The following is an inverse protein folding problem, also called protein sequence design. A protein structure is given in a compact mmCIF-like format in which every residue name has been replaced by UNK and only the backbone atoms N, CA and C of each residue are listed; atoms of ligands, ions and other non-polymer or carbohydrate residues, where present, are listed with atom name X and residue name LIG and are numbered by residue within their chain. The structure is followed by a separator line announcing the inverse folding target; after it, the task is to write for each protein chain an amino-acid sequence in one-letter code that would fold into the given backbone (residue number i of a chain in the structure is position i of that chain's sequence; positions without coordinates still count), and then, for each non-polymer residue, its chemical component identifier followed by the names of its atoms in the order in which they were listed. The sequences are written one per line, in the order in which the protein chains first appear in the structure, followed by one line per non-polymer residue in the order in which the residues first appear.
data_IF_879677667130
#
_entry.id   IF_879677667130
#
_cell.length_a   1.000
_cell.length_b   1.000
_cell.length_c   1.000
_cell.angle_alpha   90.00
_cell.angle_beta   90.00
_cell.angle_gamma   90.00
#
_symmetry.space_group_name_H-M   'P 1'
#
loop_
_entity.id
_entity.type
_entity.pdbx_description
1 polymer ?
#
# COMPACT_ATOMS: atom_id res chain seq x y z
N UNK A 1 -14.94 -3.30 -14.24
CA UNK A 1 -14.65 -2.94 -15.42
C UNK A 1 -13.66 -2.19 -15.48
N UNK A 2 -12.49 -2.28 -15.85
CA UNK A 2 -11.15 -1.55 -16.02
C UNK A 2 -10.70 -0.35 -17.06
N UNK A 3 -9.80 0.40 -16.42
CA UNK A 3 -9.59 1.64 -17.48
C UNK A 3 -7.81 1.46 -17.73
N UNK A 4 -7.73 1.34 -18.85
CA UNK A 4 -6.15 1.53 -19.16
C UNK A 4 -5.54 2.80 -19.01
N UNK A 5 -4.39 3.14 -18.43
CA UNK A 5 -3.46 4.57 -18.39
C UNK A 5 -3.06 4.71 -19.51
N UNK A 6 -3.01 5.95 -19.93
CA UNK A 6 -1.96 6.45 -21.10
C UNK A 6 -1.11 7.11 -20.46
N UNK A 7 -0.95 7.38 -19.41
CA UNK A 7 -0.40 8.35 -18.69
C UNK A 7 0.22 8.02 -17.23
N UNK A 8 1.92 8.01 -17.34
CA UNK A 8 2.04 8.07 -15.58
C UNK A 8 1.61 9.24 -14.37
N UNK A 9 0.75 8.57 -13.70
CA UNK A 9 0.19 8.95 -12.03
C UNK A 9 1.02 10.02 -11.72
N UNK A 10 2.10 10.25 -11.72
CA UNK A 10 3.01 11.26 -10.69
C UNK A 10 3.68 11.92 -11.92
N UNK A 11 4.13 11.90 -13.39
CA UNK A 11 4.75 13.01 -14.19
C UNK A 11 3.85 13.57 -15.44
N UNK A 12 2.68 12.63 -15.57
CA UNK A 12 2.03 12.58 -17.00
C UNK A 12 2.36 12.07 -18.33
N UNK A 13 3.43 11.41 -18.10
CA UNK A 13 4.09 11.35 -18.99
C UNK A 13 3.38 10.71 -19.81
N UNK A 14 3.50 10.13 -21.51
CA UNK A 14 3.16 9.14 -21.84
C UNK A 14 4.48 8.34 -22.63
N UNK A 15 5.38 8.14 -21.81
CA UNK A 15 6.35 7.19 -21.91
C UNK A 15 6.18 5.90 -20.74
N UNK A 16 5.70 5.17 -21.27
CA UNK A 16 5.01 3.87 -20.54
C UNK A 16 5.80 2.76 -20.63
N UNK A 17 7.01 1.71 -20.37
CA UNK A 17 7.10 1.06 -20.77
C UNK A 17 6.90 -0.37 -19.80
N UNK A 18 6.05 -1.07 -20.68
CA UNK A 18 5.83 -2.71 -20.10
C UNK A 18 7.24 -3.30 -19.91
N UNK A 19 7.10 -3.73 -18.10
CA UNK A 19 8.21 -4.60 -17.88
C UNK A 19 7.64 -5.72 -17.49
N UNK A 20 6.32 -6.52 -16.85
CA UNK A 20 5.91 -7.17 -16.57
C UNK A 20 4.58 -7.70 -17.12
N UNK A 21 3.93 -8.54 -17.60
CA UNK A 21 2.31 -9.12 -17.82
C UNK A 21 2.52 -10.34 -16.65
N UNK A 22 1.12 -10.72 -16.21
CA UNK A 22 1.37 -11.89 -15.08
C UNK A 22 -0.38 -12.41 -15.87
N UNK A 23 -0.12 -11.90 -17.01
CA UNK A 23 -1.54 -12.18 -17.71
C UNK A 23 -3.21 -11.92 -17.28
N UNK A 24 -4.24 -12.89 -18.13
CA UNK A 24 -5.54 -12.11 -17.19
C UNK A 24 -6.12 -12.65 -16.09
N UNK A 25 -5.90 -12.40 -14.94
CA UNK A 25 -6.38 -13.01 -13.46
C UNK A 25 -7.58 -11.89 -13.21
N UNK A 26 -8.08 -13.02 -12.09
CA UNK A 26 -9.62 -12.48 -11.44
C UNK A 26 -9.61 -11.72 -10.53
N UNK A 27 -10.59 -10.63 -10.14
CA UNK A 27 -10.02 -10.11 -8.78
C UNK A 27 -9.17 -10.30 -7.46
N UNK A 28 -8.46 -10.26 -7.27
CA UNK A 28 -7.56 -11.14 -6.31
C UNK A 28 -7.99 -11.21 -4.59
N UNK A 29 -8.71 -10.06 -4.00
CA UNK A 29 -9.40 -9.52 -3.37
C UNK A 29 -10.86 -10.18 -3.13
N UNK A 30 -11.08 -10.79 -4.08
CA UNK A 30 -12.49 -11.06 -4.36
C UNK A 30 -12.75 -13.24 -3.98
N UNK A 31 -13.52 -13.48 -3.20
CA UNK A 31 -13.64 -14.84 -2.28
C UNK A 31 -14.93 -14.87 -3.15
N UNK A 32 -15.17 -16.02 -3.80
CA UNK A 32 -16.45 -16.47 -4.59
C UNK A 32 -16.94 -17.40 -3.25
N UNK A 33 -18.36 -17.29 -3.13
CA UNK A 33 -19.34 -18.00 -1.88
C UNK A 33 -19.34 -19.20 -2.52
N UNK A 34 -19.71 -19.38 -4.11
CA UNK A 34 -19.59 -20.53 -4.74
C UNK A 34 -19.08 -20.67 -6.37
N UNK A 35 -18.39 -21.66 -6.92
CA UNK A 35 -17.34 -22.18 -7.88
C UNK A 35 -17.96 -21.53 -8.64
N UNK A 36 -19.40 -20.93 -9.44
CA UNK A 36 -20.02 -20.79 -10.29
C UNK A 36 -20.60 -19.18 -10.13
N UNK A 37 -19.60 -18.66 -9.30
CA UNK A 37 -19.94 -17.31 -9.27
C UNK A 37 -19.17 -16.29 -9.97
N UNK A 38 -19.72 -15.45 -10.98
CA UNK A 38 -18.62 -14.70 -11.79
C UNK A 38 -17.49 -13.84 -11.36
N UNK A 39 -16.86 -13.80 -11.58
CA UNK A 39 -15.67 -12.56 -10.89
C UNK A 39 -15.44 -12.05 -11.92
N UNK A 40 -14.97 -10.71 -11.65
CA UNK A 40 -14.39 -9.84 -12.95
C UNK A 40 -13.28 -10.40 -12.81
N UNK A 41 -12.54 -10.43 -14.41
CA UNK A 41 -11.43 -10.71 -14.48
C UNK A 41 -10.77 -9.62 -15.81
N UNK A 42 -9.58 -9.46 -15.73
CA UNK A 42 -8.36 -8.42 -16.77
C UNK A 42 -6.90 -9.00 -16.31
N UNK A 43 -6.45 -8.15 -17.02
CA UNK A 43 -5.04 -7.92 -17.33
C UNK A 43 -4.29 -8.01 -16.30
N UNK A 44 -3.25 -7.97 -15.59
CA UNK A 44 -1.82 -7.72 -14.82
C UNK A 44 -0.84 -7.20 -15.14
N UNK A 45 -0.78 -5.94 -16.13
CA UNK A 45 0.54 -5.79 -16.34
C UNK A 45 1.29 -4.24 -15.97
N UNK A 46 2.48 -4.10 -15.35
CA UNK A 46 3.42 -3.74 -14.67
C UNK A 46 3.83 -2.94 -16.12
N UNK A 47 3.97 -1.33 -15.71
CA UNK A 47 4.32 -0.51 -16.57
C UNK A 47 5.47 0.36 -15.66
N UNK A 48 6.99 0.56 -16.07
CA UNK A 48 7.76 1.78 -15.72
C UNK A 48 7.70 2.91 -16.64
N UNK A 49 7.95 4.16 -16.21
CA UNK A 49 7.72 5.03 -16.38
C UNK A 49 9.27 6.02 -16.17
N UNK A 50 10.27 6.03 -17.31
CA UNK A 50 11.35 6.31 -17.53
C UNK A 50 11.42 8.05 -16.79
N UNK A 51 10.36 8.74 -17.04
CA UNK A 51 10.66 10.21 -16.65
C UNK A 51 10.29 10.25 -15.22
N UNK A 52 9.84 9.79 -14.41
CA UNK A 52 9.37 9.97 -12.67
C UNK A 52 9.81 8.51 -12.12
N UNK A 53 10.69 7.40 -12.91
CA UNK A 53 10.95 6.46 -12.08
C UNK A 53 9.57 5.29 -11.45
N UNK A 54 8.38 5.86 -11.47
CA UNK A 54 7.55 4.95 -11.46
C UNK A 54 7.60 3.97 -11.81
N UNK A 55 7.00 2.88 -10.94
CA UNK A 55 6.60 1.69 -11.58
C UNK A 55 4.74 1.65 -10.90
N UNK A 56 4.35 1.13 -12.24
CA UNK A 56 2.60 1.50 -11.38
C UNK A 56 2.00 0.34 -12.64
N UNK A 57 0.86 -0.27 -11.99
CA UNK A 57 -0.46 -0.90 -12.94
C UNK A 57 -0.66 0.20 -14.09
N UNK A 58 -0.96 -0.66 -15.19
CA UNK A 58 -1.43 -0.16 -16.30
C UNK A 58 -2.62 -0.14 -16.66
N UNK A 59 -3.55 -1.14 -15.51
CA UNK A 59 -4.89 -0.83 -15.66
C UNK A 59 -4.96 -0.59 -14.32
N UNK A 60 -6.18 0.21 -14.01
CA UNK A 60 -7.06 0.96 -13.17
C UNK A 60 -8.64 0.11 -13.46
N UNK A 61 -8.75 -0.63 -12.04
CA UNK A 61 -10.20 -1.45 -11.72
C UNK A 61 -11.39 -0.46 -10.83
N UNK A 62 -12.05 -1.06 -11.12
CA UNK A 62 -13.38 -0.27 -10.30
C UNK A 62 -13.21 -0.26 -8.63
N UNK A 63 -12.90 1.06 -7.81
CA UNK A 63 -12.70 0.75 -6.33
C UNK A 63 -14.18 -0.01 -5.57
N UNK A 64 -15.20 0.71 -6.32
CA UNK A 64 -16.36 0.02 -6.21
C UNK A 64 -16.45 -1.71 -5.88
N UNK A 65 -15.74 -2.21 -6.80
CA UNK A 65 -15.61 -4.15 -7.32
C UNK A 65 -14.42 -4.57 -5.96
N UNK A 66 -13.39 -3.49 -5.59
CA UNK A 66 -12.20 -3.57 -4.72
C UNK A 66 -12.55 -3.37 -3.03
N UNK A 67 -13.53 -1.73 -3.38
CA UNK A 67 -13.70 -1.60 -1.54
C UNK A 67 -14.84 -2.01 -1.34
N UNK A 68 -15.86 -2.27 -2.22
CA UNK A 68 -17.26 -2.49 -1.62
C UNK A 68 -17.41 -3.98 -1.12
N UNK A 69 -18.92 -4.64 -1.16
CA UNK A 69 -19.24 -5.60 -0.01
C UNK A 69 -18.46 -6.70 -0.03
N UNK A 70 -17.34 -6.78 -0.43
CA UNK A 70 -16.27 -8.27 -0.64
C UNK A 70 -15.14 -7.55 0.45
N UNK A 71 -14.95 -6.09 0.55
CA UNK A 71 -13.39 -5.98 1.44
C UNK A 71 -13.90 -6.42 3.00
N UNK A 72 -13.14 -7.42 3.40
CA UNK A 72 -13.24 -7.67 5.01
C UNK A 72 -12.24 -7.43 5.61
N UNK A 73 -10.60 -7.35 5.16
CA UNK A 73 -9.49 -7.02 6.30
C UNK A 73 -9.86 -6.02 7.03
N UNK A 74 -9.03 -6.53 8.21
CA UNK A 74 -8.93 -6.01 9.68
C UNK A 74 -8.15 -5.75 10.11
N UNK A 75 -7.45 -4.92 10.33
CA UNK A 75 -5.55 -4.44 11.02
C UNK A 75 -5.59 -5.12 12.82
N UNK A 76 -7.07 -4.82 13.23
CA UNK A 76 -7.29 -5.39 14.63
C UNK A 76 -7.15 -7.11 14.82
N UNK A 77 -7.10 -7.46 13.71
CA UNK A 77 -6.96 -9.10 13.46
C UNK A 77 -5.80 -9.89 13.97
N UNK A 78 -4.73 -9.26 13.52
CA UNK A 78 -3.03 -9.42 13.45
C UNK A 78 -2.53 -9.00 14.93
N UNK A 79 -2.22 -9.73 15.84
CA UNK A 79 -1.95 -9.00 17.10
C UNK A 79 -0.58 -8.74 16.71
N UNK A 80 0.50 -9.07 15.83
CA UNK A 80 1.30 -8.46 15.19
C UNK A 80 1.23 -7.07 14.59
N UNK A 81 0.27 -7.03 13.26
CA UNK A 81 -0.09 -5.73 12.96
C UNK A 81 -0.45 -4.46 14.16
N UNK A 82 -0.78 -5.16 14.94
CA UNK A 82 -1.91 -4.62 16.53
C UNK A 82 -0.25 -3.41 17.00
N UNK A 83 0.60 -4.78 17.54
CA UNK A 83 1.66 -4.43 18.13
C UNK A 83 2.47 -2.97 17.38
N UNK A 84 2.43 -3.63 15.87
CA UNK A 84 3.62 -2.34 14.63
C UNK A 84 2.57 -0.89 14.68
N UNK A 85 1.34 -1.12 14.49
CA UNK A 85 0.83 -0.20 14.96
C UNK A 85 0.91 0.68 15.72
N UNK A 86 0.87 0.20 16.92
CA UNK A 86 1.23 0.63 18.87
C UNK A 86 2.62 1.70 18.42
N UNK A 87 3.48 0.34 18.18
CA UNK A 87 4.57 1.13 18.28
C UNK A 87 4.76 2.62 17.41
N UNK A 88 4.47 2.16 16.13
CA UNK A 88 4.53 3.78 15.25
C UNK A 88 3.89 4.47 15.70
N UNK A 89 2.51 4.91 16.72
CA UNK A 89 1.93 5.64 16.85
C UNK A 89 3.19 6.47 18.27
N UNK A 90 3.74 5.73 18.61
CA UNK A 90 4.23 6.12 20.25
C UNK A 90 5.60 6.31 20.30
N UNK A 91 5.96 6.47 18.91
CA UNK A 91 7.00 7.38 18.07
C UNK A 91 6.91 8.44 17.80
N UNK A 92 5.98 8.34 17.24
CA UNK A 92 5.36 9.44 16.24
C UNK A 92 5.04 10.74 17.80
N UNK A 93 4.82 10.34 18.97
CA UNK A 93 4.49 10.94 20.22
C UNK A 93 5.18 11.47 20.68
N UNK A 94 6.68 10.97 20.43
CA UNK A 94 7.49 10.91 21.14
C UNK A 94 8.15 12.14 20.20
N UNK A 95 8.31 11.99 18.87
CA UNK A 95 8.47 12.81 18.24
C UNK A 95 7.53 14.53 17.67
N UNK A 96 6.58 14.13 17.98
CA UNK A 96 5.64 15.39 18.20
C UNK A 96 4.79 15.13 19.50
N UNK A 97 5.35 16.86 20.24
CA UNK A 97 4.74 17.15 21.81
C UNK A 97 2.87 17.45 21.09
N UNK A 98 2.33 16.61 21.23
CA UNK A 98 0.83 16.74 21.40
C UNK A 98 -0.09 17.23 22.49
N UNK A 99 -0.90 17.90 22.58
CA UNK A 99 -1.83 18.80 23.58
C UNK A 99 -3.10 18.31 23.04
N UNK A 100 -4.05 18.64 24.22
CA UNK A 100 -5.50 18.41 23.85
C UNK A 100 -6.12 19.18 22.90
N UNK A 101 -5.59 20.45 22.16
CA UNK A 101 -5.63 20.93 21.20
C UNK A 101 -5.74 20.60 19.77
N UNK A 102 -4.69 19.97 19.69
CA UNK A 102 -4.09 19.01 18.00
C UNK A 102 -5.14 18.10 17.79
N UNK A 103 -5.01 17.63 16.33
CA UNK A 103 -5.95 17.06 15.94
C UNK A 103 -4.89 16.24 15.22
N UNK A 104 -4.85 14.71 15.26
CA UNK A 104 -4.44 14.02 14.61
C UNK A 104 -5.56 13.00 13.37
N UNK A 105 -4.78 12.96 12.34
CA UNK A 105 -6.27 12.30 11.19
C UNK A 105 -4.90 10.76 11.06
N UNK A 106 -5.91 9.58 10.64
CA UNK A 106 -5.45 8.42 10.19
C UNK A 106 -6.35 8.23 8.85
N UNK A 107 -5.45 8.26 7.84
CA UNK A 107 -6.27 8.34 6.30
C UNK A 107 -6.34 6.59 5.76
N UNK A 108 -7.25 5.72 5.56
CA UNK A 108 -7.25 4.51 5.26
C UNK A 108 -7.26 4.00 6.70
N UNK A 109 -7.98 4.39 7.64
CA UNK A 109 -7.91 4.00 9.15
C UNK A 109 -8.93 2.93 9.51
N UNK A 110 -9.27 2.36 8.84
CA UNK A 110 -9.86 0.88 8.65
C UNK A 110 -10.48 0.51 10.14
N UNK A 111 -10.54 -0.27 11.14
CA UNK A 111 -11.36 -0.60 12.51
C UNK A 111 -10.52 0.41 13.53
N UNK A 112 -10.00 1.93 13.10
CA UNK A 112 -9.36 2.75 13.79
C UNK A 112 -8.67 1.96 14.84
N UNK A 113 -8.05 1.25 14.63
CA UNK A 113 -6.79 0.58 15.55
C UNK A 113 -5.44 1.42 15.37
N UNK A 114 -5.32 1.89 14.72
CA UNK A 114 -4.04 3.02 14.91
C UNK A 114 -4.26 4.17 16.13
N UNK A 115 -5.45 4.61 15.32
CA UNK A 115 -5.95 5.90 15.83
C UNK A 115 -6.02 5.39 17.71
N UNK A 116 -6.53 4.34 17.95
CA UNK A 116 -6.50 3.96 19.31
C UNK A 116 -5.29 3.66 20.27
N UNK A 117 -4.29 3.75 19.46
CA UNK A 117 -2.89 3.68 20.19
C UNK A 117 -2.50 4.59 20.67
N UNK A 118 -2.97 6.43 20.41
CA UNK A 118 -2.60 6.77 20.67
C UNK A 118 -2.81 7.58 22.15
N UNK A 119 -2.14 8.06 23.45
CA UNK A 119 -2.29 7.99 24.53
C UNK A 119 -2.35 9.56 24.98
N UNK A 120 -2.48 10.50 23.89
CA UNK A 120 -2.89 11.72 24.67
C UNK A 120 -4.49 11.97 24.23
N UNK A 121 -4.98 13.28 24.91
CA UNK A 121 -6.25 13.12 24.38
C UNK A 121 -6.47 14.69 23.60
N UNK A 122 -6.00 14.04 22.01
CA UNK A 122 -5.86 14.91 21.07
C UNK A 122 -7.01 14.82 20.48
N UNK A 123 -7.46 15.59 19.62
CA UNK A 123 -8.42 15.02 19.01
C UNK A 123 -8.11 13.98 18.13
N UNK A 124 -8.81 13.31 17.47
CA UNK A 124 -8.78 11.85 17.01
C UNK A 124 -9.92 11.71 15.70
N UNK A 125 -9.29 11.96 14.48
CA UNK A 125 -10.26 11.41 12.95
C UNK A 125 -9.75 10.59 12.26
N UNK A 126 -10.65 9.60 11.71
CA UNK A 126 -10.51 8.69 10.71
C UNK A 126 -10.93 9.06 9.71
N UNK A 127 -10.51 9.28 8.61
CA UNK A 127 -10.84 9.36 7.17
C UNK A 127 -10.91 7.71 6.27
N UNK A 128 -11.80 7.22 6.07
CA UNK A 128 -11.97 6.35 5.39
C UNK A 128 -13.16 5.76 4.82
N UNK A 129 -13.09 5.45 3.10
CA UNK A 129 -14.20 5.14 2.59
C UNK A 129 -15.12 4.04 2.97
N UNK A 130 -14.23 3.01 3.75
CA UNK A 130 -14.95 1.85 4.17
C UNK A 130 -15.07 1.87 5.61
N UNK A 131 -14.97 3.19 6.31
CA UNK A 131 -15.11 3.47 7.39
C UNK A 131 -16.78 2.66 8.10
N UNK A 132 -17.89 2.96 7.12
CA UNK A 132 -18.99 2.87 7.40
C UNK A 132 -19.35 1.38 7.90
N UNK A 133 -18.57 0.22 7.37
CA UNK A 133 -18.85 -1.03 7.58
C UNK A 133 -18.01 -1.58 9.19
N UNK A 134 -16.79 -0.52 9.20
CA UNK A 134 -15.82 -1.24 10.39
C UNK A 134 -16.56 -0.24 12.16
N UNK A 135 -17.48 0.82 11.37
CA UNK A 135 -17.98 2.21 13.06
C UNK A 135 -18.29 1.33 14.31
N UNK A 136 -18.97 0.29 14.22
CA UNK A 136 -19.00 -0.28 15.48
C UNK A 136 -17.18 -0.74 16.07
N UNK A 137 -16.02 -0.60 15.53
CA UNK A 137 -15.28 -0.40 16.29
C UNK A 137 -14.67 0.79 16.52
N UNK A 138 -15.45 2.06 16.09
CA UNK A 138 -15.06 3.09 16.47
C UNK A 138 -15.60 3.67 18.26
N UNK A 139 -14.51 4.23 18.62
CA UNK A 139 -14.77 4.68 20.10
C UNK A 139 -15.17 5.82 19.86
N UNK A 140 -16.23 6.12 21.00
CA UNK A 140 -16.79 7.35 20.94
C UNK A 140 -15.96 8.69 20.83
N UNK A 141 -14.90 8.68 21.13
CA UNK A 141 -13.78 10.24 21.51
C UNK A 141 -13.13 9.83 20.04
N UNK A 142 -13.40 9.07 18.93
CA UNK A 142 -12.46 8.83 17.76
C UNK A 142 -13.49 9.27 16.78
N UNK A 143 -13.63 10.66 15.84
CA UNK A 143 -14.28 10.76 14.76
C UNK A 143 -14.31 10.29 13.64
N UNK A 144 -14.87 9.21 12.92
CA UNK A 144 -15.32 9.23 11.77
C UNK A 144 -15.78 9.74 10.64
N UNK A 145 -14.72 10.20 9.27
CA UNK A 145 -15.23 10.54 8.12
C UNK A 145 -15.60 9.38 7.21
N UNK A 146 -16.70 8.71 7.11
CA UNK A 146 -17.12 7.55 6.18
C UNK A 146 -16.64 7.95 4.68
N UNK A 147 -15.35 8.59 3.83
CA UNK A 147 -15.61 9.09 2.87
C UNK A 147 -14.11 9.29 2.36
N UNK A 148 -13.62 9.43 1.12
CA UNK A 148 -12.00 9.68 0.52
C UNK A 148 -11.70 10.58 1.23
N UNK A 149 -10.32 10.73 1.54
CA UNK A 149 -9.47 12.21 1.71
C UNK A 149 -9.19 12.84 0.70
N UNK A 150 -9.57 14.27 1.22
CA UNK A 150 -8.86 15.49 0.36
C UNK A 150 -9.00 16.38 1.11
N UNK A 151 -8.16 17.43 0.98
CA UNK A 151 -8.46 18.97 1.66
C UNK A 151 -9.57 19.29 1.87
N UNK A 152 -10.37 19.32 1.03
CA UNK A 152 -11.82 19.96 1.07
C UNK A 152 -12.79 18.87 1.94
N UNK A 153 -12.76 17.64 1.92
CA UNK A 153 -13.48 16.94 2.91
C UNK A 153 -12.92 17.12 4.18
N UNK A 154 -11.52 17.05 4.61
CA UNK A 154 -10.88 17.81 5.48
C UNK A 154 -11.80 18.78 6.07
N UNK A 155 -11.55 19.88 5.74
CA UNK A 155 -11.99 21.30 5.81
C UNK A 155 -13.51 21.78 6.21
N UNK A 156 -14.07 20.57 5.25
CA UNK A 156 -15.89 20.60 5.43
C UNK A 156 -15.93 20.78 6.90
N UNK A 157 -15.37 19.56 7.73
CA UNK A 157 -15.65 19.06 8.78
C UNK A 157 -14.80 20.04 10.14
N UNK A 158 -13.22 20.20 9.49
CA UNK A 158 -12.10 21.34 10.64
C UNK A 158 -12.24 22.31 9.63
N UNK A 159 -12.98 23.22 9.37
CA UNK A 159 -12.53 24.90 8.74
C UNK A 159 -11.55 25.59 8.90
N UNK A 160 -11.50 25.14 10.19
CA UNK A 160 -9.80 25.87 11.26
C UNK A 160 -8.99 25.38 11.71
N UNK A 161 -8.64 23.92 11.32
CA UNK A 161 -8.30 23.35 12.63
C UNK A 161 -6.73 23.19 10.62
N UNK A 162 -6.08 22.66 11.31
CA UNK A 162 -4.72 21.99 10.78
C UNK A 162 -4.43 20.53 11.93
N UNK A 163 -4.12 19.51 10.58
CA UNK A 163 -3.46 18.16 11.64
C UNK A 163 -2.24 18.44 11.63
N UNK A 164 -2.20 17.92 13.05
CA UNK A 164 -0.83 18.18 13.97
C UNK A 164 0.01 16.74 13.04
N UNK A 165 -0.36 15.68 13.36
CA UNK A 165 0.01 14.19 12.88
C UNK A 165 -1.01 13.90 12.00
N UNK A 166 -0.53 13.62 10.59
CA UNK A 166 -1.52 13.18 9.62
C UNK A 166 -0.78 11.20 9.46
N UNK A 167 -0.92 10.24 9.40
CA UNK A 167 -0.67 8.92 8.78
C UNK A 167 -2.07 8.41 8.17
N UNK A 168 -0.56 7.57 6.81
CA UNK A 168 -1.46 6.88 6.03
C UNK A 168 -0.62 5.52 6.21
N UNK A 169 -1.34 4.39 6.45
CA UNK A 169 -0.58 2.96 6.47
C UNK A 169 -1.17 2.25 5.46
N UNK A 170 -0.28 1.52 4.85
CA UNK A 170 -0.81 0.59 3.90
C UNK A 170 -1.86 0.61 2.54
N UNK A 171 -1.90 2.07 2.50
CA UNK A 171 -3.08 2.57 1.29
C UNK A 171 -2.59 3.35 0.56
N UNK A 172 -1.37 4.33 0.51
CA UNK A 172 -1.34 5.17 -0.35
C UNK A 172 -0.39 4.93 -2.05
N UNK A 173 -0.05 3.86 -1.97
CA UNK A 173 0.09 2.83 -3.22
C UNK A 173 -1.41 2.59 -4.01
N UNK A 174 -2.40 2.95 -3.56
CA UNK A 174 -3.60 2.25 -4.22
C UNK A 174 -4.39 3.39 -4.66
N UNK A 175 -3.58 4.77 -4.87
CA UNK A 175 -4.46 6.42 -5.10
C UNK A 175 -4.13 6.03 -6.77
N UNK A 176 -5.29 6.85 -7.49
CA UNK A 176 -4.94 7.19 -8.71
C UNK A 176 -3.88 8.36 -8.87
N UNK A 177 -4.28 9.53 -8.19
CA UNK A 177 -3.46 10.82 -8.54
C UNK A 177 -3.13 11.21 -7.13
N UNK A 178 -1.90 10.51 -6.54
CA UNK A 178 -0.45 10.66 -5.63
C UNK A 178 -0.27 12.22 -5.14
N UNK A 179 0.01 12.58 -6.63
CA UNK A 179 0.15 14.26 -6.31
C UNK A 179 -0.69 14.86 -6.01
N UNK A 180 -1.97 14.97 -6.17
CA UNK A 180 -3.20 15.37 -5.99
C UNK A 180 -3.19 15.10 -4.06
N UNK A 181 -3.09 14.05 -3.79
CA UNK A 181 -3.25 13.46 -2.31
C UNK A 181 -2.09 13.96 -1.71
N UNK A 182 -1.03 14.31 -2.15
CA UNK A 182 0.58 14.78 -1.42
C UNK A 182 0.22 16.16 -1.13
N UNK A 183 -0.10 16.97 -2.64
CA UNK A 183 -0.75 18.35 -2.44
C UNK A 183 -1.52 18.64 -1.12
N UNK A 184 -2.91 18.09 -1.02
CA UNK A 184 -3.67 18.13 -0.01
C UNK A 184 -3.74 17.75 1.29
N UNK A 185 -2.43 16.83 1.61
CA UNK A 185 -1.86 16.72 2.66
C UNK A 185 -0.83 18.10 2.91
N UNK A 186 -0.13 18.35 2.25
CA UNK A 186 0.74 20.04 2.46
C UNK A 186 -0.58 21.05 3.03
N UNK A 187 -1.83 20.92 2.20
CA UNK A 187 -2.68 22.11 2.28
C UNK A 187 -2.95 22.54 3.83
N UNK A 188 -2.90 20.36 4.32
CA UNK A 188 -3.98 20.37 5.97
C UNK A 188 -3.41 20.70 6.77
N UNK A 189 -1.98 19.98 6.81
CA UNK A 189 -0.63 19.55 7.70
C UNK A 189 -0.84 20.90 8.19
N UNK A 190 -0.47 20.88 9.50
CA UNK A 190 0.01 21.90 10.61
C UNK A 190 1.56 22.32 10.06
N UNK A 191 1.95 23.52 10.14
CA UNK A 191 3.34 24.16 9.64
C UNK A 191 4.43 23.17 10.65
N UNK A 192 4.42 22.83 11.46
CA UNK A 192 4.73 22.57 13.00
C UNK A 192 4.65 20.64 12.68
N UNK A 193 3.62 19.99 12.00
CA UNK A 193 2.67 19.21 12.13
C UNK A 193 3.90 17.94 10.90
N UNK A 194 3.80 16.87 11.13
CA UNK A 194 4.17 15.71 10.27
C UNK A 194 3.39 14.66 9.69
N UNK A 195 3.85 14.06 8.41
CA UNK A 195 2.79 13.21 7.65
C UNK A 195 3.56 12.14 7.74
N UNK A 196 3.30 10.90 8.15
CA UNK A 196 3.77 9.59 8.33
C UNK A 196 2.72 8.36 7.65
N UNK A 197 3.43 7.45 6.68
CA UNK A 197 2.76 7.11 5.73
C UNK A 197 4.35 5.68 5.58
N UNK A 198 3.09 4.73 5.59
CA UNK A 198 4.06 3.30 5.31
C UNK A 198 2.98 3.00 4.33
N UNK A 199 4.39 1.90 3.27
CA UNK A 199 4.02 1.08 2.51
C UNK A 199 5.11 -0.18 2.10
N UNK A 200 4.40 -1.05 0.73
CA UNK A 200 5.23 -1.76 0.45
C UNK A 200 6.78 -0.99 -0.08
N UNK A 201 8.36 -1.67 0.12
CA UNK A 201 9.12 -0.39 -0.67
C UNK A 201 9.71 -1.44 -2.24
N UNK A 202 9.21 -0.88 -3.32
CA UNK A 202 9.48 -1.76 -4.07
C UNK A 202 10.77 -2.16 -4.78
N UNK A 203 12.14 -1.61 -4.03
CA UNK A 203 13.39 -2.21 -4.47
C UNK A 203 13.89 -3.72 -3.20
N UNK A 204 12.60 -3.25 -2.48
CA UNK A 204 12.44 -5.27 -1.57
C UNK A 204 12.04 -6.27 -2.64
N UNK A 205 10.24 -5.62 -3.40
CA UNK A 205 9.92 -6.38 -3.99
C UNK A 205 10.34 -6.96 -5.02
N UNK A 206 11.31 -6.26 -5.43
CA UNK A 206 12.25 -7.02 -6.79
C UNK A 206 13.50 -7.78 -6.52
N UNK A 207 14.03 -7.72 -5.43
CA UNK A 207 15.54 -8.41 -4.66
C UNK A 207 14.64 -10.04 -4.24
N UNK A 208 13.31 -9.77 -3.37
CA UNK A 208 12.74 -10.79 -3.16
C UNK A 208 11.64 -11.68 -4.20
N UNK A 209 11.73 -11.16 -5.26
CA UNK A 209 11.18 -11.67 -6.06
C UNK A 209 9.33 -11.82 -5.70
N UNK A 210 8.97 -10.84 -5.27
CA UNK A 210 7.88 -10.66 -4.50
C UNK A 210 6.82 -10.27 -6.01
N UNK A 211 6.54 -11.42 -7.12
CA UNK A 211 5.57 -10.73 -7.89
C UNK A 211 4.39 -10.88 -7.42
N UNK A 212 3.81 -11.32 -6.42
CA UNK A 212 2.06 -11.92 -6.19
C UNK A 212 1.83 -10.46 -5.01
N UNK A 213 2.87 -9.33 -5.08
CA UNK A 213 2.02 -8.34 -4.57
C UNK A 213 1.90 -7.39 -5.78
N UNK A 214 1.69 -7.81 -6.64
CA UNK A 214 0.96 -7.11 -7.99
C UNK A 214 -0.02 -7.75 -8.08
N UNK A 215 -1.20 -6.66 -7.71
CA UNK A 215 -2.52 -7.37 -7.89
C UNK A 215 -3.53 -5.91 -8.27
N UNK A 216 -4.83 -6.14 -8.07
CA UNK A 216 -6.01 -4.92 -8.59
C UNK A 216 -5.67 -4.03 -8.29
N UNK A 217 -6.05 -4.34 -6.86
CA UNK A 217 -6.17 -3.05 -5.61
C UNK A 217 -4.28 -2.11 -5.43
N UNK A 218 -3.20 -2.57 -5.70
CA UNK A 218 -1.94 -1.64 -6.09
C UNK A 218 -1.78 -1.13 -6.90
N UNK A 219 -2.09 0.20 -7.37
CA UNK A 219 -1.56 0.65 -8.47
C UNK A 219 -0.41 1.40 -8.56
N UNK A 220 0.61 1.40 -7.36
CA UNK A 220 1.54 2.43 -7.75
C UNK A 220 2.88 1.60 -6.55
N UNK A 221 4.14 1.37 -7.20
CA UNK A 221 5.23 0.54 -6.64
C UNK A 221 6.19 1.82 -6.76
N UNK A 222 6.54 2.05 -5.27
CA UNK A 222 7.34 3.20 -4.77
C UNK A 222 8.95 2.38 -4.52
N UNK A 223 9.67 3.55 -4.80
CA UNK A 223 11.37 4.22 -4.23
C UNK A 223 11.31 5.14 -3.69
N UNK A 224 12.39 4.87 -2.89
CA UNK A 224 12.22 6.70 -2.08
C UNK A 224 12.94 7.51 -2.87
N UNK A 225 13.38 7.48 -3.33
CA UNK A 225 13.71 8.39 -4.60
C UNK A 225 12.67 8.76 -5.55
N UNK A 226 11.58 8.29 -5.62
CA UNK A 226 10.29 8.41 -6.40
C UNK A 226 9.60 9.12 -5.47
N UNK A 227 9.43 8.74 -4.42
CA UNK A 227 8.90 9.24 -2.78
C UNK A 227 9.19 11.13 -2.43
N UNK A 228 10.71 10.93 -2.46
CA UNK A 228 11.22 12.52 -2.22
C UNK A 228 10.78 13.00 -3.28
N UNK A 229 10.86 12.95 -4.64
CA UNK A 229 11.19 13.53 -5.86
C UNK A 229 9.44 14.52 -5.50
N UNK A 230 8.59 13.24 -5.38
CA UNK A 230 6.75 13.81 -5.09
C UNK A 230 6.81 14.25 -4.08
N UNK A 231 7.37 14.66 -2.86
CA UNK A 231 7.11 14.84 -1.62
C UNK A 231 7.57 16.68 -1.96
N UNK A 232 8.93 16.75 -1.98
CA UNK A 232 9.88 18.08 -2.98
C UNK A 232 8.68 19.40 -3.69
N UNK A 233 7.96 18.04 -4.70
CA UNK A 233 7.38 19.34 -5.88
C UNK A 233 6.33 19.36 -4.78
N UNK A 234 6.03 18.96 -3.77
CA UNK A 234 4.30 19.37 -2.99
C UNK A 234 4.54 20.43 -2.04
N UNK A 235 5.96 20.58 -1.83
CA UNK A 235 6.91 21.73 -0.50
C UNK A 235 6.54 21.04 0.69
N UNK A 236 6.90 19.61 0.38
CA UNK A 236 7.17 18.57 1.84
C UNK A 236 9.01 18.17 1.66
N UNK A 237 9.04 17.47 2.42
CA UNK A 237 10.56 17.09 3.03
C UNK A 237 10.27 15.58 3.63
N UNK A 238 11.55 14.76 3.24
CA UNK A 238 11.60 13.94 4.51
C UNK A 238 12.56 14.65 5.61
N UNK A 239 11.61 14.00 6.53
CA UNK A 239 11.85 13.89 8.00
C UNK A 239 13.01 12.32 8.65
N UNK A 240 12.37 11.48 8.08
CA UNK A 240 12.77 10.32 8.75
C UNK A 240 12.63 8.74 8.00
N UNK A 241 13.23 8.41 7.57
CA UNK A 241 12.98 6.80 6.65
C UNK A 241 13.30 5.12 8.20
N UNK A 242 12.27 4.13 7.89
CA UNK A 242 12.33 3.23 8.44
C UNK A 242 11.88 2.01 7.94
N UNK A 243 13.07 1.10 7.46
CA UNK A 243 12.43 -0.08 6.94
C UNK A 243 11.87 -1.31 8.06
N UNK A 244 11.13 -2.14 7.17
CA UNK A 244 10.49 -3.15 8.35
C UNK A 244 10.38 -4.43 7.28
N UNK A 245 9.32 -5.33 7.58
CA UNK A 245 9.25 -6.45 7.04
C UNK A 245 7.91 -6.42 6.83
N UNK A 246 7.24 -6.17 7.37
CA UNK A 246 5.74 -5.78 7.03
C UNK A 246 5.40 -6.00 5.74
N UNK A 247 4.76 -6.97 5.41
CA UNK A 247 4.13 -6.87 3.94
C UNK A 247 5.35 -7.21 2.90
N UNK A 248 6.01 -8.08 3.16
CA UNK A 248 6.92 -8.57 2.37
C UNK A 248 8.25 -7.40 2.12
N UNK A 249 8.31 -6.85 3.27
CA UNK A 249 9.20 -5.53 2.73
C UNK A 249 8.21 -3.68 2.34
N UNK A 250 8.32 -3.26 3.63
CA UNK A 250 7.95 -2.63 3.47
C UNK A 250 8.77 -1.20 4.36
N UNK A 251 8.44 0.44 4.13
CA UNK A 251 9.07 1.82 4.51
C UNK A 251 8.50 2.48 4.95
N UNK A 252 8.50 2.85 5.73
CA UNK A 252 7.40 3.83 6.36
C UNK A 252 8.77 5.17 6.23
N UNK A 253 7.53 6.37 5.74
CA UNK A 253 8.18 7.63 6.10
C UNK A 253 7.92 8.56 6.51
N UNK A 254 8.68 9.45 7.17
CA UNK A 254 8.15 10.97 7.86
C UNK A 254 8.33 11.63 6.59
N UNK A 255 7.88 12.52 6.93
CA UNK A 255 7.83 14.06 6.18
C UNK A 255 7.04 15.04 6.78
N UNK A 256 7.51 16.17 6.44
CA UNK A 256 6.88 17.50 7.00
C UNK A 256 6.77 18.38 5.98
N UNK A 257 6.43 19.69 6.08
CA UNK A 257 6.23 20.91 5.75
C UNK A 257 8.31 21.36 5.16
N UNK A 258 8.67 22.04 3.63
CA UNK A 258 9.93 22.41 3.38
C UNK A 258 10.40 23.15 4.73
N UNK A 259 9.26 24.14 5.60
CA UNK A 259 10.21 24.46 6.43
C UNK A 259 9.68 24.64 7.96
N UNK A 260 9.45 23.08 8.02
CA UNK A 260 9.07 22.49 8.97
C UNK A 260 9.91 22.80 10.25
N UNK A 261 9.73 22.23 11.47
CA UNK A 261 10.94 22.66 12.63
C UNK A 261 11.97 20.88 12.06
N UNK A 262 11.89 20.35 11.83
CA UNK A 262 12.16 18.69 12.24
C UNK A 262 13.41 18.10 11.47
N UNK A 263 14.24 18.20 12.30
CA UNK A 263 15.79 18.06 11.42
C UNK A 263 15.47 16.81 10.37
N UNK A 264 15.92 16.57 9.49
CA UNK A 264 16.23 15.72 8.14
C UNK A 264 17.27 14.57 9.03
N UNK A 265 17.09 13.20 8.44
CA UNK A 265 17.89 12.57 9.42
C UNK A 265 18.87 12.10 7.77
N UNK A 266 19.74 12.78 7.36
CA UNK A 266 20.11 12.89 5.97
C UNK A 266 21.19 11.68 6.06
N UNK A 267 21.85 11.18 6.86
CA UNK A 267 22.24 9.77 7.12
C UNK A 267 21.91 8.69 6.62
N UNK A 268 21.11 8.24 7.11
CA UNK A 268 19.83 7.35 6.80
C UNK A 268 18.93 7.27 4.99
N UNK A 269 18.47 8.69 4.66
CA UNK A 269 18.06 9.04 3.86
C UNK A 269 19.17 8.73 2.40
N UNK A 270 20.45 9.60 2.86
CA UNK A 270 21.29 9.57 1.51
C UNK A 270 21.90 8.13 1.83
N UNK A 271 21.86 7.28 2.65
CA UNK A 271 22.29 5.37 2.51
C UNK A 271 21.23 4.95 1.24
N UNK A 272 19.89 4.75 2.20
CA UNK A 272 19.02 4.20 1.32
C UNK A 272 19.30 5.03 -0.66
N UNK A 273 19.03 6.40 -0.68
CA UNK A 273 19.23 6.97 -2.13
C UNK A 273 20.24 6.65 -2.72
N UNK A 274 20.92 5.91 -1.85
CA UNK A 274 22.84 5.33 -3.16
C UNK A 274 22.66 3.80 -3.09
N UNK A 275 21.97 2.66 -2.29
CA UNK A 275 21.55 1.46 -2.48
C UNK A 275 20.46 1.70 -3.96
N UNK A 276 19.49 2.68 -3.69
CA UNK A 276 18.74 2.62 -5.13
C UNK A 276 19.22 3.25 -6.55
N UNK A 277 20.60 3.84 -6.18
CA UNK A 277 21.50 4.04 -7.12
C UNK A 277 21.80 2.61 -7.52
N UNK A 278 23.01 2.04 -6.68
CA UNK A 278 23.58 1.46 -6.86
C UNK A 278 22.93 -0.45 -7.77
N UNK A 279 21.74 0.09 -7.50
CA UNK A 279 20.59 -1.03 -8.18
C UNK A 279 19.82 -0.69 -9.70
N UNK A 280 20.09 0.83 -10.22
CA UNK A 280 20.09 1.28 -11.14
C UNK A 280 18.33 0.78 -11.88
N UNK A 281 18.07 1.72 -10.52
CA UNK A 281 16.15 1.92 -10.57
C UNK A 281 16.09 2.65 -11.58
N UNK A 282 16.78 3.66 -11.87
CA UNK A 282 16.44 4.89 -13.55
C UNK A 282 16.82 3.70 -15.15
N UNK A 283 16.81 2.31 -15.07
CA UNK A 283 16.96 2.10 -16.02
C UNK A 283 16.17 0.77 -16.23
N UNK A 284 15.82 0.38 -17.04
CA UNK A 284 14.75 -1.04 -17.43
C UNK A 284 15.27 -2.43 -17.09
N UNK A 285 16.42 -2.41 -16.66
CA UNK A 285 17.03 -3.53 -16.44
C UNK A 285 16.89 -4.16 -15.38
N UNK A 286 17.18 -3.15 -14.02
CA UNK A 286 16.05 -4.47 -12.42
C UNK A 286 15.16 -4.84 -12.99
N UNK A 287 14.34 -4.28 -13.68
CA UNK A 287 12.31 -4.70 -13.70
C UNK A 287 12.46 -5.96 -14.68
N UNK A 288 13.52 -6.13 -15.91
CA UNK A 288 13.76 -7.20 -16.83
C UNK A 288 14.05 -8.03 -16.58
N UNK A 289 15.36 -8.06 -15.28
CA UNK A 289 15.54 -8.58 -14.86
C UNK A 289 14.63 -9.78 -13.98
N UNK A 290 14.17 -8.98 -13.18
CA UNK A 290 12.97 -9.08 -12.47
C UNK A 290 11.67 -9.83 -13.15
N UNK A 291 11.55 -9.27 -14.05
CA UNK A 291 10.31 -9.98 -14.47
C UNK A 291 11.06 -11.62 -15.41
N UNK A 292 12.00 -11.98 -16.02
CA UNK A 292 12.82 -12.85 -15.78
C UNK A 292 13.10 -13.82 -14.84
N UNK A 293 12.97 -13.73 -13.89
CA UNK A 293 12.91 -14.18 -12.36
C UNK A 293 11.70 -15.01 -11.57
N UNK A 294 10.45 -14.33 -12.38
CA UNK A 294 9.20 -14.36 -12.05
C UNK A 294 9.14 -15.47 -12.69
N UNK A 295 9.32 -15.46 -14.08
CA UNK A 295 8.85 -16.55 -15.24
C UNK A 295 9.42 -17.90 -14.86
N UNK A 296 10.68 -17.67 -14.31
CA UNK A 296 11.88 -18.81 -14.21
C UNK A 296 10.99 -19.37 -12.45
N UNK A 297 10.33 -18.69 -11.54
CA UNK A 297 9.96 -19.26 -10.50
C UNK A 297 8.64 -19.93 -10.87
N UNK A 298 7.59 -19.54 -11.55
CA UNK A 298 6.42 -19.95 -12.11
C UNK A 298 6.75 -21.24 -12.92
N UNK A 299 7.27 -21.61 -13.61
CA UNK A 299 8.53 -22.58 -14.19
C UNK A 299 8.86 -23.72 -13.31
N UNK A 300 9.42 -23.72 -12.15
CA UNK A 300 10.10 -24.26 -11.06
C UNK A 300 9.12 -24.58 -9.87
N UNK A 301 8.08 -23.71 -9.68
CA UNK A 301 7.14 -24.25 -8.92
C UNK A 301 5.83 -25.19 -9.35
N UNK A 302 6.09 -24.97 -10.83
CA UNK A 302 4.97 -26.01 -11.57
C UNK A 302 5.66 -26.92 -11.39
N UNK A 303 6.63 -27.01 -11.79
CA UNK A 303 7.36 -28.46 -11.96
C UNK A 303 7.75 -29.14 -10.85
N UNK A 304 8.00 -28.84 -9.35
CA UNK A 304 7.92 -29.09 -8.28
C UNK A 304 6.37 -29.67 -7.91
N UNK A 305 5.29 -28.80 -8.11
CA UNK A 305 3.74 -29.39 -7.47
C UNK A 305 3.71 -30.59 -8.34
N UNK A 306 3.81 -30.27 -9.57
CA UNK A 306 3.53 -31.74 -10.70
C UNK A 306 4.32 -32.79 -9.86
N UNK A 307 5.64 -33.00 -9.79
CA UNK A 307 6.55 -33.95 -9.13
C UNK A 307 5.94 -34.83 -7.67
N UNK A 308 5.77 -33.67 -6.85
CA UNK A 308 4.83 -33.81 -5.50
C UNK A 308 3.60 -34.70 -5.72
N UNK A 309 2.74 -34.02 -6.82
CA UNK A 309 1.68 -34.68 -6.79
C UNK A 309 1.87 -35.90 -7.29
N UNK A 310 2.65 -35.88 -8.12
CA UNK A 310 3.00 -37.51 -9.22
C UNK A 310 3.48 -38.30 -7.90
N UNK A 311 4.30 -38.18 -7.18
CA UNK A 311 4.72 -39.05 -6.19
C UNK A 311 3.17 -39.32 -4.68
N UNK A 312 2.11 -39.30 -4.93
CA UNK A 312 1.22 -38.73 -4.88
C UNK A 312 1.05 -38.61 -3.11
N UNK A 313 1.88 -37.29 -3.25
CA UNK A 313 1.60 -36.35 -2.33
C UNK A 313 0.55 -35.71 -2.16
N UNK A 314 0.07 -34.87 -0.90
CA UNK A 314 -0.99 -33.90 -0.98
C UNK A 314 -0.54 -32.31 -0.52
N UNK A 315 -0.95 -31.89 -1.26
CA UNK A 315 -0.49 -30.15 -1.27
C UNK A 315 -1.23 -29.54 -0.60
N UNK A 316 -1.90 -29.09 0.24
CA UNK A 316 -2.46 -27.88 1.14
C UNK A 316 -2.18 -25.82 1.15
N UNK A 317 -2.48 -25.03 0.96
CA UNK A 317 -1.81 -23.43 0.97
C UNK A 317 -2.20 -23.68 2.61
N UNK A 318 -2.02 -22.18 3.19
CA UNK A 318 -2.16 -22.00 4.27
C UNK A 318 -2.12 -20.17 4.42
N UNK A 319 -3.38 -20.07 4.45
CA UNK A 319 -3.28 -18.26 4.15
C UNK A 319 -3.84 -17.98 2.96
N UNK A 320 -5.29 -17.57 2.95
CA UNK A 320 -6.16 -17.32 1.83
C UNK A 320 -6.32 -15.76 1.54
N UNK A 321 -4.85 -15.23 0.67
CA UNK A 321 -4.59 -13.85 0.86
C UNK A 321 -4.63 -13.50 -0.63
N UNK A 322 -4.99 -12.05 -0.86
CA UNK A 322 -4.75 -11.54 -2.49
C UNK A 322 -3.48 -11.82 -2.87
N UNK A 323 -2.11 -11.99 -2.82
CA UNK A 323 -1.02 -12.22 -2.72
C UNK A 323 -1.14 -13.94 -3.58
N UNK A 324 -1.71 -14.72 -2.34
CA UNK A 324 -1.55 -15.99 -2.82
C UNK A 324 -2.92 -16.14 -4.05
N UNK A 325 -3.82 -15.57 -4.19
CA UNK A 325 -5.01 -15.50 -5.59
C UNK A 325 -3.66 -14.94 -6.82
N UNK A 326 -3.15 -14.23 -6.56
CA UNK A 326 -2.15 -13.43 -7.77
C UNK A 326 -1.08 -15.23 -8.02
N UNK A 327 -0.37 -15.58 -6.94
CA UNK A 327 0.33 -16.58 -7.23
C UNK A 327 -0.45 -18.30 -7.70
N UNK A 328 -1.41 -18.30 -7.42
CA UNK A 328 -2.58 -19.54 -7.60
C UNK A 328 -2.89 -19.40 -9.04
N UNK A 329 -3.13 -18.18 -10.00
CA UNK A 329 -3.87 -17.97 -10.83
C UNK A 329 -2.78 -17.69 -11.71
N UNK A 330 -1.67 -17.22 -11.78
CA UNK A 330 -0.47 -17.15 -12.28
C UNK A 330 -0.04 -18.89 -12.78
N UNK A 331 0.41 -19.32 -11.81
CA UNK A 331 0.32 -20.68 -11.55
C UNK A 331 -0.52 -21.71 -12.47
N UNK A 332 -1.28 -21.64 -12.77
CA UNK A 332 -2.58 -22.39 -13.22
C UNK A 332 -3.19 -23.39 -12.34
N UNK A 333 -2.95 -22.90 -10.80
CA UNK A 333 -2.65 -24.29 -10.03
C UNK A 333 -4.82 -24.10 -9.81
N UNK A 334 -5.05 -25.21 -9.25
CA UNK A 334 -6.39 -25.83 -9.09
C UNK A 334 -6.37 -26.77 -8.40
N UNK A 335 -7.58 -27.34 -7.82
CA UNK A 335 -7.69 -28.33 -6.60
C UNK A 335 -7.09 -29.82 -7.53
N UNK A 336 -6.86 -29.93 -8.31
CA UNK A 336 -6.25 -31.21 -8.94
C UNK A 336 -5.00 -31.28 -7.73
N UNK A 337 -4.05 -29.62 -7.83
CA UNK A 337 -2.62 -29.55 -7.60
C UNK A 337 -2.18 -29.33 -6.33
N UNK A 338 -3.54 -28.51 -5.41
CA UNK A 338 -3.70 -27.96 -4.07
C UNK A 338 -5.15 -27.79 -3.39
N UNK A 339 -5.51 -28.75 -2.72
CA UNK A 339 -6.91 -29.34 -2.71
C UNK A 339 -7.79 -28.31 -1.79
N UNK A 340 -7.03 -27.51 -0.72
CA UNK A 340 -7.90 -26.37 -0.05
C UNK A 340 -6.66 -25.56 0.79
N UNK A 341 -7.12 -24.46 0.96
CA UNK A 341 -6.38 -23.64 1.45
C UNK A 341 -7.02 -23.44 2.89
N UNK A 342 -6.04 -22.90 4.02
CA UNK A 342 -6.23 -23.27 5.59
C UNK A 342 -6.47 -21.45 5.64
N UNK A 343 -7.40 -21.05 6.28
CA UNK A 343 -7.79 -19.42 6.64
C UNK A 343 -8.27 -19.28 7.83
N UNK A 344 -7.96 -18.17 8.67
CA UNK A 344 -8.09 -17.83 10.15
C UNK A 344 -9.46 -16.92 9.91
N UNK A 345 -9.72 -16.14 9.23
CA UNK A 345 -10.82 -15.16 8.74
C UNK A 345 -12.06 -16.18 8.65
N UNK A 346 -13.10 -15.82 9.23
CA UNK A 346 -13.84 -16.12 9.21
C UNK A 346 -15.06 -16.56 8.16
N UNK A 347 -15.32 -14.83 7.79
CA UNK A 347 -15.35 -14.26 6.48
C UNK A 347 -14.67 -14.16 5.29
#
# INVERSE_FOLDING_TARGET
MYKEIDRCRISGSTNLITVLSLGEQCLTGVFPKSPNEPITRGPLDLVWCPDSGLLQMKQSYSLDEMYGNNYGYRSGLNNSMVRHLQQKIHALEQMVKLNDEDLVIDIGSNDATSLKAYAGKCQKVGIDPTGKKFKQYYPEDITLIPDFFSAETFKANFPNSKAKIITSIAMFYDLEDPMAFVKDIEKVLANDGIWHFEQSYMPSMLCTNSYDTICHEHLEFYSLNVVKNMLEHCGLRIVDVQMNQINGGSFAVTACKQNGPYKSNLPIINEILKQEDAMGLDTPKPYLDFAERVFQHRKHLKELVEYLVADGKKISGYGASTKGNVLLQFCDFTTKHISCIAEVNED
#
